data_IF_828802721381
#
_entry.id   IF_828802721381
#
_cell.length_a   1.000
_cell.length_b   1.000
_cell.length_c   1.000
_cell.angle_alpha   90.00
_cell.angle_beta   90.00
_cell.angle_gamma   90.00
#
_symmetry.space_group_name_H-M   'P 1'
#
loop_
_entity.id
_entity.type
_entity.pdbx_description
1 polymer ?
#
# COMPACT_ATOMS: atom_id res chain seq x y z
N UNK A 1 -24.07 75.89 10.66
CA UNK A 1 -22.71 75.49 10.41
C UNK A 1 -22.00 75.61 10.84
N UNK A 2 -21.16 74.15 11.35
CA UNK A 2 -20.73 73.51 10.74
C UNK A 2 -20.77 71.91 11.10
N UNK A 3 -20.58 70.98 10.72
CA UNK A 3 -20.55 69.57 10.71
C UNK A 3 -19.12 69.27 10.87
N UNK A 4 -18.58 68.62 12.41
CA UNK A 4 -17.29 67.89 12.54
C UNK A 4 -17.98 66.34 12.45
N UNK A 5 -17.37 66.04 11.07
CA UNK A 5 -17.37 64.59 11.23
C UNK A 5 -16.05 63.75 11.38
N UNK A 6 -15.65 63.30 13.05
CA UNK A 6 -14.69 62.37 13.27
C UNK A 6 -14.50 60.92 12.70
N UNK A 7 -13.70 60.87 11.71
CA UNK A 7 -13.66 59.38 11.33
C UNK A 7 -12.57 58.55 11.90
N UNK A 8 -13.54 57.63 12.55
CA UNK A 8 -12.44 56.85 13.59
C UNK A 8 -12.97 55.30 13.15
N UNK A 9 -12.70 55.05 11.97
CA UNK A 9 -12.90 53.17 11.24
C UNK A 9 -11.71 53.10 10.17
N UNK A 10 -10.55 53.17 10.93
CA UNK A 10 -9.49 52.72 9.91
C UNK A 10 -8.64 51.44 11.43
N UNK A 11 -9.00 50.69 12.28
CA UNK A 11 -8.07 49.75 12.55
C UNK A 11 -8.60 48.23 11.82
N UNK A 12 -10.53 48.57 11.42
CA UNK A 12 -10.68 46.98 11.22
C UNK A 12 -10.31 46.91 9.88
N UNK A 13 -10.23 47.62 8.78
CA UNK A 13 -10.07 47.26 7.33
C UNK A 13 -8.42 46.80 7.20
N UNK A 14 -7.55 46.97 8.40
CA UNK A 14 -6.48 46.51 8.34
C UNK A 14 -6.11 45.46 8.51
N UNK A 15 -6.90 44.82 9.44
CA UNK A 15 -6.75 43.37 9.95
C UNK A 15 -7.22 42.61 9.32
N UNK A 16 -8.30 42.82 8.36
CA UNK A 16 -9.02 41.85 7.50
C UNK A 16 -8.26 42.22 6.50
N UNK A 17 -7.83 42.68 6.08
CA UNK A 17 -6.58 42.74 4.80
C UNK A 17 -4.90 41.57 4.93
N UNK A 18 -4.92 41.69 6.42
CA UNK A 18 -3.75 41.39 7.15
C UNK A 18 -4.04 39.79 7.29
N UNK A 19 -5.70 39.08 6.75
CA UNK A 19 -5.88 37.84 6.88
C UNK A 19 -6.12 37.30 5.47
N UNK A 20 -6.33 38.16 4.81
CA UNK A 20 -6.57 37.98 3.29
C UNK A 20 -4.73 38.03 2.59
N UNK A 21 -3.80 38.57 3.17
CA UNK A 21 -2.50 38.17 2.99
C UNK A 21 -1.80 37.22 3.35
N UNK A 22 -2.49 36.43 4.28
CA UNK A 22 -1.64 34.81 3.86
C UNK A 22 -2.26 34.54 2.60
N UNK A 23 -0.78 35.28 2.18
CA UNK A 23 -0.27 34.36 0.83
C UNK A 23 -0.58 33.06 0.78
N UNK A 24 -1.36 32.53 0.10
CA UNK A 24 -2.03 31.48 -0.24
C UNK A 24 -0.92 30.55 -0.79
N UNK A 25 0.94 30.03 -0.06
CA UNK A 25 1.67 29.50 -0.87
C UNK A 25 0.99 28.44 -1.19
N UNK A 26 0.94 28.53 -2.99
CA UNK A 26 0.16 27.36 -3.59
C UNK A 26 0.97 26.07 -3.64
N UNK A 27 0.39 25.08 -2.33
CA UNK A 27 0.86 24.91 -1.24
C UNK A 27 1.07 23.04 -2.37
N UNK A 28 2.26 23.01 -3.24
CA UNK A 28 2.40 21.87 -3.78
C UNK A 28 1.63 20.25 -3.06
N UNK A 29 0.90 19.89 -3.63
CA UNK A 29 -0.24 18.39 -3.38
C UNK A 29 1.03 17.57 -3.05
N UNK A 30 2.65 17.52 -3.85
CA UNK A 30 3.48 16.16 -3.76
C UNK A 30 4.30 16.98 -2.25
N UNK A 31 4.44 18.14 -2.21
CA UNK A 31 6.05 18.27 -1.51
C UNK A 31 4.92 17.96 0.55
N UNK A 32 3.35 18.24 0.31
CA UNK A 32 2.53 18.15 1.55
C UNK A 32 2.82 17.07 2.19
N UNK A 33 2.30 15.67 0.91
CA UNK A 33 2.27 14.02 0.63
C UNK A 33 3.83 13.76 1.33
N UNK A 34 4.97 14.59 0.33
CA UNK A 34 6.37 14.04 1.00
C UNK A 34 7.08 14.09 1.99
N UNK A 35 6.36 14.92 2.48
CA UNK A 35 6.97 15.75 3.77
C UNK A 35 6.27 15.22 4.63
N UNK A 36 5.34 14.80 4.69
CA UNK A 36 4.21 13.86 5.76
C UNK A 36 4.51 12.31 5.83
N UNK A 37 4.81 11.90 4.74
CA UNK A 37 5.34 10.32 4.81
C UNK A 37 6.81 10.17 5.17
N UNK A 38 8.00 11.62 4.93
CA UNK A 38 9.09 11.75 6.06
C UNK A 38 8.56 11.40 6.70
N UNK A 39 8.04 12.22 7.73
CA UNK A 39 7.92 12.61 9.06
C UNK A 39 7.45 11.19 9.80
N UNK A 40 6.18 10.00 8.98
CA UNK A 40 5.58 9.33 9.45
C UNK A 40 6.84 8.00 9.51
N UNK A 41 7.52 7.71 8.26
CA UNK A 41 8.88 6.83 8.79
C UNK A 41 9.95 7.43 9.29
N UNK A 42 10.00 8.49 9.60
CA UNK A 42 11.43 9.48 10.68
C UNK A 42 10.82 8.52 12.11
N UNK A 43 9.42 8.51 12.24
CA UNK A 43 8.91 8.55 13.84
C UNK A 43 8.79 6.98 14.17
N UNK A 44 8.42 6.30 12.58
CA UNK A 44 8.18 4.63 12.86
C UNK A 44 9.71 4.10 12.90
N UNK A 45 11.04 4.43 12.32
CA UNK A 45 12.30 4.29 12.36
C UNK A 45 13.13 4.74 13.59
N UNK A 46 12.07 5.76 14.48
CA UNK A 46 12.78 6.34 15.78
C UNK A 46 12.24 5.37 16.71
N UNK A 47 10.72 4.61 16.74
CA UNK A 47 10.56 3.90 17.76
C UNK A 47 10.87 2.48 17.63
N UNK A 48 11.48 1.67 16.25
CA UNK A 48 12.38 0.90 15.98
C UNK A 48 13.50 0.88 16.80
N UNK A 49 14.05 1.60 16.56
CA UNK A 49 15.86 2.24 16.87
C UNK A 49 15.71 2.33 18.71
N UNK A 50 14.00 2.52 19.32
CA UNK A 50 14.09 3.04 20.55
C UNK A 50 14.48 1.15 21.16
N UNK A 51 13.78 0.03 20.39
CA UNK A 51 14.16 -1.49 20.58
C UNK A 51 15.06 -2.20 20.08
N UNK A 52 16.05 -1.80 19.30
CA UNK A 52 16.76 -2.56 18.76
C UNK A 52 18.39 -1.28 18.61
N UNK A 53 19.09 -1.93 19.16
CA UNK A 53 20.55 -0.97 19.11
C UNK A 53 20.75 -1.17 17.44
N UNK A 54 21.66 -0.21 16.86
CA UNK A 54 22.19 -0.07 15.56
C UNK A 54 23.23 -1.13 15.40
N UNK A 55 23.92 -1.73 16.36
CA UNK A 55 24.61 -2.67 16.08
C UNK A 55 24.81 -4.07 16.05
N UNK A 56 23.82 -4.09 16.93
CA UNK A 56 22.99 -5.34 17.33
C UNK A 56 22.03 -5.98 15.74
N UNK A 57 21.19 -4.38 15.16
CA UNK A 57 21.04 -4.98 13.65
C UNK A 57 22.02 -5.31 12.60
N UNK A 58 23.28 -4.44 12.59
CA UNK A 58 24.56 -4.65 11.50
C UNK A 58 24.79 -5.97 11.93
N UNK A 59 25.20 -6.24 13.29
CA UNK A 59 25.75 -7.99 13.30
C UNK A 59 24.72 -9.03 12.61
N UNK A 60 23.68 -9.05 12.48
CA UNK A 60 22.63 -9.36 12.14
C UNK A 60 22.17 -9.61 10.87
N UNK A 61 22.07 -8.94 10.13
CA UNK A 61 21.75 -8.53 9.14
C UNK A 61 22.87 -8.62 8.30
N UNK A 62 24.24 -8.39 8.46
CA UNK A 62 25.01 -8.36 7.25
C UNK A 62 25.48 -9.33 7.15
N UNK A 63 25.65 -10.65 8.31
CA UNK A 63 26.41 -12.07 7.54
C UNK A 63 24.59 -13.03 7.34
N UNK A 64 23.37 -12.66 7.71
CA UNK A 64 22.22 -12.64 7.15
C UNK A 64 22.68 -12.45 5.78
N UNK A 65 22.56 -11.34 4.89
CA UNK A 65 22.49 -10.86 3.39
C UNK A 65 23.65 -11.14 2.74
N UNK A 66 24.74 -11.60 3.12
CA UNK A 66 25.65 -12.27 3.06
C UNK A 66 25.39 -13.84 2.53
N UNK A 67 24.99 -14.91 3.38
CA UNK A 67 24.38 -15.74 3.37
C UNK A 67 23.20 -16.08 2.54
N UNK A 68 22.30 -15.38 2.49
CA UNK A 68 21.25 -15.04 1.04
C UNK A 68 21.93 -15.35 0.01
N UNK A 69 22.79 -14.32 -0.02
CA UNK A 69 23.65 -14.07 -1.49
C UNK A 69 24.17 -14.79 -1.79
N UNK A 70 24.95 -15.66 -1.26
CA UNK A 70 25.74 -16.70 -1.60
C UNK A 70 24.86 -17.77 -2.13
N UNK A 71 23.75 -18.36 -0.73
CA UNK A 71 22.65 -19.45 -1.59
C UNK A 71 22.13 -19.15 -2.85
N UNK A 72 21.15 -17.69 -3.15
CA UNK A 72 20.88 -17.19 -4.16
C UNK A 72 21.81 -17.72 -5.52
N UNK A 73 23.13 -17.21 -5.72
CA UNK A 73 23.64 -17.65 -6.52
C UNK A 73 24.03 -18.59 -6.70
N UNK A 74 24.00 -19.83 -5.69
CA UNK A 74 24.03 -20.92 -5.88
C UNK A 74 22.88 -21.65 -6.40
N UNK A 75 22.06 -21.37 -6.23
CA UNK A 75 20.38 -21.95 -6.37
C UNK A 75 20.14 -21.67 -7.90
N UNK A 76 21.40 -20.48 -8.86
CA UNK A 76 20.90 -20.38 -9.95
C UNK A 76 21.62 -21.68 -10.60
N UNK A 77 22.84 -22.25 -10.00
CA UNK A 77 23.25 -23.52 -10.28
C UNK A 77 23.29 -24.71 -10.72
N UNK A 78 22.55 -24.78 -8.93
CA UNK A 78 21.96 -26.12 -8.39
C UNK A 78 20.88 -26.20 -7.52
N UNK A 79 19.69 -26.77 -7.90
CA UNK A 79 18.39 -26.81 -7.27
C UNK A 79 18.50 -27.16 -5.96
N UNK A 80 18.23 -27.07 -4.92
CA UNK A 80 18.65 -27.72 -3.50
C UNK A 80 17.51 -28.41 -3.39
N UNK A 81 17.97 -29.41 -2.86
CA UNK A 81 17.29 -30.90 -2.49
C UNK A 81 16.13 -30.56 -1.89
N UNK A 82 15.60 -29.58 -0.76
CA UNK A 82 14.33 -29.26 -0.60
C UNK A 82 13.12 -28.84 -1.01
N UNK A 83 13.42 -28.22 -2.59
CA UNK A 83 12.71 -27.79 -3.43
C UNK A 83 11.83 -28.82 -4.11
N UNK A 84 12.63 -30.47 -4.35
CA UNK A 84 12.20 -31.69 -5.15
C UNK A 84 10.53 -31.84 -4.33
N UNK A 85 10.67 -31.67 -2.99
CA UNK A 85 9.40 -31.97 -2.02
C UNK A 85 8.45 -30.86 -2.39
N UNK A 86 8.19 -30.08 -2.81
CA UNK A 86 7.70 -28.70 -3.07
C UNK A 86 6.81 -28.61 -4.00
N UNK A 87 5.36 -29.21 -3.97
CA UNK A 87 4.82 -28.53 -4.92
C UNK A 87 4.61 -27.60 -5.87
N UNK A 88 4.42 -27.24 -6.99
CA UNK A 88 4.15 -26.09 -7.38
C UNK A 88 2.96 -25.32 -7.01
N UNK A 89 1.72 -26.08 -6.13
CA UNK A 89 0.79 -24.92 -6.10
C UNK A 89 0.92 -24.83 -4.72
N UNK A 90 1.93 -25.51 -3.81
CA UNK A 90 1.82 -25.09 -2.63
C UNK A 90 2.95 -23.46 -2.89
N UNK A 91 3.80 -23.34 -3.52
CA UNK A 91 4.72 -21.88 -3.93
C UNK A 91 3.57 -20.92 -4.70
N UNK A 92 2.31 -21.26 -5.37
CA UNK A 92 1.19 -20.74 -5.78
C UNK A 92 0.25 -20.06 -5.00
N UNK A 93 0.12 -20.67 -3.92
CA UNK A 93 -0.99 -20.62 -2.72
C UNK A 93 0.18 -19.90 -1.91
N UNK A 94 1.25 -19.93 -1.74
CA UNK A 94 2.29 -18.92 -1.08
C UNK A 94 2.19 -17.60 -1.39
N UNK A 95 2.45 -17.75 -2.82
CA UNK A 95 2.67 -16.13 -3.27
C UNK A 95 1.13 -15.50 -3.31
N UNK A 96 0.24 -16.37 -3.03
CA UNK A 96 -1.43 -15.90 -2.45
C UNK A 96 -1.85 -15.91 -1.43
N UNK A 97 -0.89 -15.88 -0.50
CA UNK A 97 -0.94 -15.74 1.05
C UNK A 97 -0.35 -13.94 0.85
N UNK A 98 0.73 -14.37 0.42
CA UNK A 98 1.72 -12.92 0.43
C UNK A 98 0.93 -11.32 -0.68
N UNK A 99 -0.04 -11.93 -1.15
CA UNK A 99 -0.64 -10.83 -2.04
C UNK A 99 -1.37 -10.56 -0.96
N UNK A 100 -1.69 -10.84 0.26
CA UNK A 100 -2.74 -10.34 1.10
C UNK A 100 -2.04 -9.66 2.02
N UNK A 101 -0.97 -9.19 2.03
CA UNK A 101 0.00 -8.16 2.83
C UNK A 101 -0.53 -6.82 2.03
N UNK A 102 -0.33 -5.89 2.42
CA UNK A 102 -0.19 -4.66 2.01
C UNK A 102 -1.59 -3.74 2.07
N UNK A 103 -1.85 -2.47 2.94
CA UNK A 103 -3.23 -1.09 2.52
C UNK A 103 -2.71 -0.51 2.38
N UNK A 104 -3.75 0.67 1.50
CA UNK A 104 -3.76 1.97 1.62
C UNK A 104 -3.68 3.19 2.39
N UNK A 105 -2.57 3.25 2.75
CA UNK A 105 -2.37 4.90 3.59
C UNK A 105 -2.64 6.30 2.80
N UNK A 106 -3.62 6.64 3.37
CA UNK A 106 -3.93 8.34 3.10
C UNK A 106 -3.04 9.52 3.40
N UNK A 107 -2.62 9.37 4.64
CA UNK A 107 -1.24 10.09 5.02
C UNK A 107 -2.15 11.54 5.67
N UNK A 108 -3.32 12.14 6.07
CA UNK A 108 -3.93 12.97 6.50
C UNK A 108 -4.08 12.68 7.40
N UNK A 109 -3.80 14.26 8.03
CA UNK A 109 -3.43 14.07 9.64
C UNK A 109 -5.00 14.67 10.55
N UNK A 110 -5.59 14.41 11.40
CA UNK A 110 -6.83 15.16 11.76
C UNK A 110 -6.96 16.28 11.93
N UNK A 111 -5.05 17.00 12.66
CA UNK A 111 -5.54 18.69 12.25
C UNK A 111 -5.72 19.20 11.65
N UNK A 112 -5.70 18.31 10.15
CA UNK A 112 -5.62 19.46 9.21
C UNK A 112 -7.00 19.43 8.28
N UNK A 113 -8.22 18.20 8.80
CA UNK A 113 -9.34 18.30 8.33
C UNK A 113 -9.89 19.83 8.17
N UNK A 114 -10.35 20.44 8.59
CA UNK A 114 -10.86 21.78 8.00
C UNK A 114 -10.34 22.34 7.14
N UNK A 115 -8.78 22.26 7.03
CA UNK A 115 -8.20 23.12 5.94
C UNK A 115 -8.28 22.13 4.47
N UNK A 116 -8.13 20.27 4.64
CA UNK A 116 -8.80 19.88 3.42
C UNK A 116 -10.04 19.75 3.01
N UNK A 117 -10.69 19.93 3.81
CA UNK A 117 -12.25 19.95 3.70
C UNK A 117 -12.52 21.40 2.45
N UNK A 118 -11.60 22.25 2.91
CA UNK A 118 -11.79 23.66 2.33
C UNK A 118 -11.11 23.76 1.00
N UNK A 119 -10.22 23.08 1.06
CA UNK A 119 -9.31 22.26 -0.32
C UNK A 119 -9.28 21.37 -1.26
N UNK A 120 -10.47 20.89 -1.28
CA UNK A 120 -10.74 19.81 -2.15
C UNK A 120 -9.80 19.25 -3.10
N UNK A 121 -9.16 20.31 -4.02
CA UNK A 121 -8.13 19.71 -5.32
C UNK A 121 -6.70 19.43 -4.92
N UNK A 122 -6.50 20.09 -3.77
CA UNK A 122 -5.25 19.71 -2.47
C UNK A 122 -5.34 18.00 -2.52
N UNK A 123 -6.87 17.73 -1.73
CA UNK A 123 -6.84 16.81 -0.97
C UNK A 123 -6.74 15.38 -1.85
N UNK A 124 -7.73 15.95 -3.05
CA UNK A 124 -7.54 14.67 -4.16
C UNK A 124 -6.21 14.60 -4.96
N UNK A 125 -5.63 15.50 -5.14
CA UNK A 125 -4.21 15.45 -5.50
C UNK A 125 -3.17 14.51 -4.41
N UNK A 126 -3.14 14.89 -3.31
CA UNK A 126 -2.62 14.04 -2.57
C UNK A 126 -3.44 12.58 -2.42
N UNK A 127 -3.68 12.48 -2.34
CA UNK A 127 -4.74 11.07 -2.37
C UNK A 127 -4.29 10.24 -3.51
N UNK A 128 -4.06 10.61 -4.92
CA UNK A 128 -3.85 10.06 -6.20
C UNK A 128 -1.73 9.87 -5.70
N UNK A 129 -1.63 10.93 -5.12
CA UNK A 129 0.44 10.67 -4.69
C UNK A 129 0.33 9.36 -3.70
N UNK A 130 -0.60 9.49 -2.69
CA UNK A 130 -0.95 8.24 -1.64
C UNK A 130 -1.10 6.91 -2.67
N UNK A 131 -2.23 6.78 -3.24
CA UNK A 131 -2.97 5.70 -3.92
C UNK A 131 -1.56 5.62 -4.53
N UNK A 132 -0.74 6.44 -6.06
CA UNK A 132 -0.10 5.61 -6.46
C UNK A 132 1.50 5.11 -6.10
N UNK A 133 1.60 5.75 -4.67
CA UNK A 133 2.73 5.33 -3.73
C UNK A 133 2.74 4.22 -3.52
N UNK A 134 1.08 3.67 -3.19
CA UNK A 134 0.54 2.39 -2.44
C UNK A 134 1.25 1.48 -3.64
N UNK A 135 0.73 2.05 -5.09
CA UNK A 135 0.99 0.64 -5.63
C UNK A 135 2.13 0.16 -6.11
N UNK A 136 2.98 1.07 -6.43
CA UNK A 136 4.15 1.17 -6.63
C UNK A 136 5.10 0.31 -5.01
N UNK A 137 4.48 0.57 -4.16
CA UNK A 137 5.28 -0.58 -3.08
C UNK A 137 4.88 -1.67 -3.01
N UNK A 138 3.48 -2.05 -3.32
CA UNK A 138 2.89 -3.12 -3.62
C UNK A 138 3.42 -3.85 -5.04
N UNK A 139 3.64 -3.27 -6.17
CA UNK A 139 4.39 -3.92 -7.19
C UNK A 139 5.57 -4.19 -6.98
N UNK A 140 6.64 -3.17 -6.14
CA UNK A 140 7.64 -3.52 -5.99
C UNK A 140 7.99 -4.93 -5.04
N UNK A 141 7.64 -5.08 -3.99
CA UNK A 141 7.22 -5.79 -2.84
C UNK A 141 7.16 -7.53 -3.73
N UNK A 142 6.30 -7.01 -4.78
CA UNK A 142 5.49 -8.89 -5.55
C UNK A 142 7.01 -8.89 -6.42
N UNK A 143 7.26 -8.04 -6.97
CA UNK A 143 8.68 -8.23 -7.80
C UNK A 143 9.88 -8.48 -7.58
N UNK A 144 9.87 -7.94 -6.35
CA UNK A 144 11.50 -8.64 -5.03
C UNK A 144 10.84 -10.02 -4.72
N UNK A 145 10.14 -10.29 -4.59
CA UNK A 145 9.73 -11.87 -4.19
C UNK A 145 9.84 -12.91 -5.65
N UNK A 146 9.25 -12.38 -7.00
CA UNK A 146 9.46 -13.34 -8.20
C UNK A 146 10.61 -13.10 -8.26
N UNK A 147 11.92 -11.78 -8.20
CA UNK A 147 13.48 -12.40 -8.24
C UNK A 147 13.93 -13.32 -7.38
N UNK A 148 13.28 -12.81 -6.02
CA UNK A 148 14.06 -14.17 -4.83
C UNK A 148 13.33 -15.70 -4.92
N UNK A 149 12.22 -16.04 -5.97
CA UNK A 149 11.56 -17.31 -6.15
C UNK A 149 12.00 -18.07 -7.75
N UNK A 150 12.43 -16.66 -8.67
CA UNK A 150 13.27 -16.49 -10.10
C UNK A 150 14.42 -17.98 -9.94
N UNK A 151 15.37 -18.34 -9.35
CA UNK A 151 16.20 -19.22 -9.78
C UNK A 151 15.58 -20.91 -9.75
N UNK A 152 14.41 -21.31 -8.73
CA UNK A 152 13.61 -22.36 -8.90
C UNK A 152 12.51 -22.17 -9.61
N UNK A 153 11.66 -21.26 -9.99
CA UNK A 153 11.06 -21.12 -11.31
C UNK A 153 11.47 -21.35 -12.56
N UNK A 154 12.44 -20.76 -12.90
CA UNK A 154 13.01 -21.35 -14.01
C UNK A 154 14.10 -22.69 -13.93
N UNK A 155 14.59 -23.05 -13.14
CA UNK A 155 15.38 -24.24 -13.11
C UNK A 155 14.52 -25.66 -13.00
N UNK A 156 13.84 -25.39 -11.71
CA UNK A 156 13.11 -26.75 -10.98
C UNK A 156 11.42 -26.83 -11.96
N UNK A 157 11.14 -25.82 -12.06
CA UNK A 157 9.39 -25.60 -12.57
C UNK A 157 9.40 -25.71 -14.11
N UNK A 158 11.11 -25.09 -14.95
CA UNK A 158 11.06 -24.93 -15.95
C UNK A 158 9.90 -23.85 -16.56
N UNK A 159 9.54 -22.94 -16.03
CA UNK A 159 8.69 -22.51 -16.30
C UNK A 159 9.39 -21.31 -17.57
N UNK A 160 8.84 -21.09 -18.55
CA UNK A 160 9.25 -20.02 -19.56
C UNK A 160 9.16 -18.73 -19.17
N UNK A 161 9.63 -17.63 -20.29
CA UNK A 161 9.72 -16.57 -19.32
C UNK A 161 8.36 -15.56 -19.63
N UNK A 162 7.70 -16.23 -20.27
CA UNK A 162 6.20 -16.00 -20.59
C UNK A 162 5.34 -16.55 -19.81
N UNK A 163 5.50 -17.31 -18.96
CA UNK A 163 4.69 -17.84 -17.94
C UNK A 163 4.63 -16.83 -17.06
N UNK A 164 6.35 -16.88 -16.60
CA UNK A 164 6.57 -16.17 -15.76
C UNK A 164 5.63 -14.82 -15.19
N UNK A 165 5.98 -13.90 -16.67
CA UNK A 165 5.03 -13.00 -16.78
C UNK A 165 3.94 -13.04 -16.54
N UNK A 166 3.07 -13.66 -17.08
CA UNK A 166 1.74 -13.96 -17.25
C UNK A 166 1.10 -14.23 -15.67
N UNK A 167 1.95 -14.79 -14.31
CA UNK A 167 1.95 -15.31 -13.47
C UNK A 167 2.01 -14.03 -12.48
N UNK A 168 3.31 -12.91 -12.95
CA UNK A 168 3.75 -11.94 -12.55
C UNK A 168 2.54 -10.99 -12.41
N UNK A 169 2.11 -10.91 -13.82
CA UNK A 169 0.31 -10.01 -14.16
C UNK A 169 -0.51 -10.45 -13.46
N UNK A 170 -0.94 -11.60 -13.23
CA UNK A 170 -1.56 -12.22 -12.63
C UNK A 170 -1.81 -11.81 -11.36
N UNK A 171 -0.49 -11.84 -10.30
CA UNK A 171 -0.82 -11.98 -9.17
C UNK A 171 -0.58 -10.61 -8.40
N UNK A 172 -0.19 -9.89 -9.35
CA UNK A 172 -0.05 -8.49 -9.52
C UNK A 172 -1.66 -7.57 -9.65
N UNK A 173 -2.13 -7.97 -10.47
CA UNK A 173 -4.08 -7.49 -10.36
C UNK A 173 -4.63 -8.04 -9.43
N UNK A 174 -4.51 -9.15 -9.12
CA UNK A 174 -5.50 -9.82 -7.43
C UNK A 174 -4.73 -9.00 -6.55
N UNK A 175 -3.36 -9.12 -6.09
CA UNK A 175 -3.09 -7.58 -5.08
C UNK A 175 -4.11 -6.64 -5.08
N UNK A 176 -3.55 -5.76 -6.07
CA UNK A 176 -4.39 -4.49 -6.13
C UNK A 176 -5.80 -4.74 -6.15
N UNK A 177 -6.25 -5.70 -6.54
CA UNK A 177 -7.91 -5.78 -5.63
C UNK A 177 -8.01 -5.81 -4.89
N UNK A 178 -7.06 -6.70 -3.93
CA UNK A 178 -7.45 -7.28 -2.28
C UNK A 178 -7.17 -5.70 -1.94
N UNK A 179 -6.17 -5.07 -1.90
CA UNK A 179 -6.01 -3.42 -1.36
C UNK A 179 -6.59 -2.41 -1.39
N UNK A 180 -7.56 -2.99 -2.76
CA UNK A 180 -8.77 -2.08 -3.08
C UNK A 180 -10.22 -2.28 -2.12
N UNK A 181 -10.24 -3.63 -2.19
CA UNK A 181 -11.26 -4.75 -1.53
C UNK A 181 -11.25 -4.45 0.34
N UNK A 182 -9.80 -4.53 0.82
CA UNK A 182 -9.27 -4.23 2.05
C UNK A 182 -9.70 -2.23 2.15
N UNK A 183 -9.59 -1.66 1.39
CA UNK A 183 -10.01 -0.45 2.01
C UNK A 183 -11.59 -0.07 1.76
N UNK A 184 -12.17 -0.93 1.29
CA UNK A 184 -13.76 -0.66 1.28
C UNK A 184 -14.11 -1.39 2.51
N UNK A 185 -13.83 -2.60 2.82
CA UNK A 185 -14.08 -3.20 3.65
C UNK A 185 -13.76 -2.51 4.98
N UNK A 186 -12.77 -1.58 5.21
CA UNK A 186 -12.23 -0.73 6.47
C UNK A 186 -13.37 -0.06 6.37
N UNK A 187 -14.23 0.95 5.77
CA UNK A 187 -15.40 1.78 5.89
C UNK A 187 -16.37 1.06 6.58
N UNK A 188 -16.60 -0.05 6.48
CA UNK A 188 -17.63 -0.44 7.17
C UNK A 188 -17.65 -0.97 8.80
N UNK A 189 -18.33 -0.15 9.83
CA UNK A 189 -18.18 0.38 11.27
C UNK A 189 -18.16 -0.61 12.12
N UNK A 190 -19.04 -1.50 11.40
CA UNK A 190 -19.12 -2.82 12.42
C UNK A 190 -18.53 -3.88 12.51
N UNK A 191 -16.89 -4.18 12.91
CA UNK A 191 -16.17 -5.17 13.08
C UNK A 191 -16.14 -6.23 12.82
N UNK A 192 -18.04 -6.94 13.63
CA UNK A 192 -18.52 -8.67 12.93
C UNK A 192 -18.51 -8.40 11.11
N UNK A 193 -19.27 -7.55 10.85
CA UNK A 193 -18.99 -7.45 9.55
C UNK A 193 -18.06 -7.35 8.91
N UNK A 194 -16.78 -6.56 9.16
CA UNK A 194 -15.72 -6.27 8.10
C UNK A 194 -15.20 -7.96 8.55
N UNK A 195 -15.34 -8.73 9.59
CA UNK A 195 -14.34 -9.97 9.70
C UNK A 195 -15.46 -11.04 9.00
N UNK A 196 -16.96 -11.19 8.38
CA UNK A 196 -17.57 -11.85 7.77
C UNK A 196 -17.39 -10.91 5.64
N UNK A 197 -17.07 -9.95 6.04
CA UNK A 197 -16.65 -9.56 4.54
C UNK A 197 -15.28 -10.17 4.13
N UNK A 198 -14.36 -10.30 5.22
CA UNK A 198 -13.24 -10.59 4.97
C UNK A 198 -12.87 -11.80 4.53
N UNK A 199 -13.51 -12.86 5.45
CA UNK A 199 -13.72 -14.44 4.90
C UNK A 199 -14.25 -14.84 3.52
N UNK A 200 -15.36 -13.98 4.04
CA UNK A 200 -16.42 -14.13 2.21
C UNK A 200 -15.08 -14.04 0.79
N UNK A 201 -14.85 -12.63 0.92
CA UNK A 201 -13.81 -12.30 -0.29
C UNK A 201 -12.47 -13.22 -0.24
N UNK A 202 -11.67 -13.84 1.10
CA UNK A 202 -11.06 -15.09 0.65
C UNK A 202 -11.04 -15.99 0.78
N UNK A 203 -12.74 -16.58 0.51
CA UNK A 203 -12.94 -17.93 -0.11
C UNK A 203 -13.37 -17.33 -1.20
N UNK A 204 -13.87 -16.21 -2.21
CA UNK A 204 -13.70 -15.80 -2.96
C UNK A 204 -12.80 -16.33 -4.08
N UNK A 205 -11.84 -15.16 -3.79
CA UNK A 205 -10.14 -15.10 -4.32
C UNK A 205 -9.42 -16.50 -4.42
N UNK A 206 -9.65 -17.55 -3.33
CA UNK A 206 -8.99 -18.62 -3.15
C UNK A 206 -9.43 -19.53 -4.11
N UNK A 207 -11.24 -19.12 -4.53
CA UNK A 207 -11.74 -20.21 -5.55
C UNK A 207 -11.27 -19.76 -6.95
N UNK A 208 -11.20 -18.33 -7.07
CA UNK A 208 -10.76 -17.79 -8.64
C UNK A 208 -9.19 -18.11 -8.77
N UNK A 209 -8.69 -18.24 -7.62
CA UNK A 209 -7.02 -18.43 -7.58
C UNK A 209 -6.75 -20.09 -8.14
N UNK A 210 -7.60 -21.20 -7.64
CA UNK A 210 -7.30 -22.52 -7.90
C UNK A 210 -7.89 -22.56 -9.36
N UNK A 211 -9.04 -22.00 -9.84
CA UNK A 211 -9.36 -22.10 -11.10
C UNK A 211 -8.32 -21.58 -12.20
N UNK A 212 -7.47 -20.60 -11.68
CA UNK A 212 -6.93 -20.18 -12.66
C UNK A 212 -5.42 -21.04 -12.65
N UNK A 213 -5.03 -21.48 -11.66
CA UNK A 213 -4.04 -23.15 -11.29
C UNK A 213 -4.35 -24.05 -12.50
N UNK A 214 -5.86 -24.50 -12.43
CA UNK A 214 -6.23 -25.62 -13.09
C UNK A 214 -6.20 -25.37 -14.51
N UNK A 215 -6.76 -23.98 -14.94
CA UNK A 215 -6.23 -23.62 -16.38
C UNK A 215 -4.89 -23.54 -16.59
N UNK A 216 -4.03 -23.18 -15.83
CA UNK A 216 -2.65 -23.38 -16.05
C UNK A 216 -1.94 -25.13 -16.42
N UNK A 217 -2.67 -25.38 -15.53
CA UNK A 217 -2.05 -26.90 -15.51
C UNK A 217 -2.12 -27.43 -17.09
N UNK A 218 -3.69 -26.74 -17.46
CA UNK A 218 -4.20 -27.71 -18.42
C UNK A 218 -3.43 -26.80 -19.89
N UNK A 219 -2.69 -26.05 -19.65
CA UNK A 219 -2.05 -24.96 -20.68
C UNK A 219 -2.67 -24.29 -21.64
N UNK A 220 -3.76 -24.03 -20.88
CA UNK A 220 -4.49 -22.35 -22.06
C UNK A 220 -3.99 -21.31 -21.20
N UNK A 221 -2.96 -20.70 -21.81
CA UNK A 221 -2.41 -19.72 -21.46
C UNK A 221 -3.38 -18.23 -21.66
N UNK A 222 -4.04 -18.17 -23.12
CA UNK A 222 -4.87 -17.31 -23.55
C UNK A 222 -6.02 -16.42 -22.76
N UNK A 223 -6.53 -17.95 -22.12
CA UNK A 223 -7.79 -16.93 -21.08
C UNK A 223 -7.83 -16.58 -19.82
N UNK A 224 -5.98 -17.23 -19.26
CA UNK A 224 -5.21 -16.54 -18.22
C UNK A 224 -4.90 -15.41 -18.42
N UNK A 225 -4.47 -15.04 -19.64
CA UNK A 225 -4.20 -13.78 -19.71
C UNK A 225 -5.18 -12.57 -20.18
N UNK A 226 -6.26 -13.04 -20.73
CA UNK A 226 -7.63 -12.43 -20.86
C UNK A 226 -8.43 -11.79 -19.46
N UNK A 227 -8.58 -12.91 -18.49
CA UNK A 227 -8.78 -12.59 -17.26
C UNK A 227 -7.97 -11.72 -16.02
N UNK A 228 -6.79 -12.10 -16.27
CA UNK A 228 -6.19 -11.19 -15.75
C UNK A 228 -5.84 -10.01 -15.99
N UNK A 229 -5.82 -9.57 -17.55
CA UNK A 229 -6.25 -7.74 -17.56
C UNK A 229 -7.73 -7.37 -17.43
N UNK A 230 -8.27 -8.40 -17.54
CA UNK A 230 -9.94 -8.24 -17.38
C UNK A 230 -9.68 -7.79 -15.20
N UNK A 231 -9.24 -8.36 -14.82
CA UNK A 231 -9.30 -8.16 -13.27
C UNK A 231 -8.47 -6.95 -13.09
N UNK A 232 -7.35 -6.45 -13.99
CA UNK A 232 -6.63 -5.34 -13.84
C UNK A 232 -7.40 -4.40 -13.92
N UNK A 233 -8.35 -4.33 -15.29
CA UNK A 233 -8.39 -3.18 -15.72
C UNK A 233 -10.04 -2.96 -14.62
N UNK A 234 -10.50 -4.13 -14.30
CA UNK A 234 -11.35 -3.95 -12.71
C UNK A 234 -10.72 -3.33 -11.77
N UNK A 235 -9.59 -3.39 -11.43
CA UNK A 235 -9.26 -3.00 -10.33
C UNK A 235 -9.02 -1.38 -10.57
N UNK A 236 -8.17 -1.03 -11.67
CA UNK A 236 -7.65 0.25 -11.89
C UNK A 236 -9.08 1.32 -11.88
N UNK A 237 -10.38 0.62 -12.35
CA UNK A 237 -11.81 1.31 -12.70
C UNK A 237 -11.91 1.73 -11.25
N UNK A 238 -12.16 0.58 -10.61
CA UNK A 238 -12.42 0.71 -9.23
C UNK A 238 -11.54 1.98 -8.31
N UNK A 239 -10.38 1.80 -8.70
CA UNK A 239 -9.58 2.49 -7.73
C UNK A 239 -9.62 4.03 -8.49
N UNK A 240 -10.11 5.08 -9.52
CA UNK A 240 -10.39 5.64 -10.27
C UNK A 240 -11.59 6.45 -9.48
N UNK A 241 -12.67 5.44 -9.64
CA UNK A 241 -14.00 5.83 -8.57
C UNK A 241 -13.63 6.16 -7.28
N UNK A 242 -12.77 5.61 -6.41
CA UNK A 242 -12.29 4.94 -5.20
C UNK A 242 -11.81 6.54 -4.92
N UNK A 243 -10.55 7.08 -6.19
CA UNK A 243 -10.23 8.68 -5.69
C UNK A 243 -10.96 9.57 -5.88
N UNK A 244 -11.76 9.66 -6.21
CA UNK A 244 -12.59 10.61 -6.98
C UNK A 244 -13.85 10.77 -5.98
N UNK A 245 -14.21 10.19 -5.00
CA UNK A 245 -14.86 10.13 -3.66
C UNK A 245 -14.56 10.69 -2.58
N UNK A 246 -14.69 11.88 -2.62
CA UNK A 246 -14.60 12.97 -1.44
C UNK A 246 -15.83 12.55 0.32
N UNK A 247 -16.45 12.39 0.21
CA UNK A 247 -17.68 12.07 1.37
C UNK A 247 -17.13 11.17 2.19
N UNK A 248 -15.65 10.78 2.59
CA UNK A 248 -15.22 9.63 3.26
C UNK A 248 -13.91 10.35 4.22
N UNK A 249 -13.72 11.65 4.33
CA UNK A 249 -12.52 12.16 4.99
C UNK A 249 -12.38 12.01 6.46
N UNK A 250 -13.28 11.70 6.88
CA UNK A 250 -13.40 11.58 8.66
C UNK A 250 -13.20 9.89 9.16
N UNK A 251 -13.64 9.02 7.79
CA UNK A 251 -13.09 7.48 7.83
C UNK A 251 -11.83 7.37 7.63
N UNK A 252 -11.09 8.00 7.00
CA UNK A 252 -9.96 7.64 6.14
C UNK A 252 -9.06 8.60 7.44
N UNK A 253 -9.32 9.60 7.86
CA UNK A 253 -8.53 9.82 9.46
C UNK A 253 -8.72 8.78 10.17
N UNK A 254 -9.82 8.29 10.30
CA UNK A 254 -9.83 7.51 11.23
C UNK A 254 -9.18 6.13 11.40
N UNK A 255 -9.16 5.47 10.24
CA UNK A 255 -8.59 4.60 9.31
C UNK A 255 -7.15 4.55 9.56
N UNK A 256 -6.56 5.63 9.44
CA UNK A 256 -5.10 6.18 9.83
C UNK A 256 -4.46 6.28 10.73
N UNK A 257 -5.55 6.51 12.08
CA UNK A 257 -5.26 6.33 13.34
C UNK A 257 -5.34 5.44 13.87
N UNK A 258 -6.18 4.13 13.60
CA UNK A 258 -6.15 3.01 13.95
C UNK A 258 -4.69 2.10 13.32
N UNK A 259 -4.68 2.35 12.29
CA UNK A 259 -3.06 1.61 11.78
C UNK A 259 -1.86 2.27 12.01
N UNK A 260 -2.23 3.35 12.93
CA UNK A 260 -0.88 4.10 13.52
C UNK A 260 -0.70 3.26 14.82
N UNK A 261 -1.95 3.30 15.70
CA UNK A 261 -1.69 2.90 16.97
C UNK A 261 -1.62 1.27 17.18
N UNK A 262 -2.05 0.85 15.97
CA UNK A 262 -1.77 -1.08 16.22
C UNK A 262 -0.17 -1.13 15.68
N UNK A 263 0.36 -0.62 15.16
CA UNK A 263 2.33 -0.85 14.58
C UNK A 263 2.83 -0.53 16.10
N UNK A 264 2.50 0.81 16.72
CA UNK A 264 2.68 1.02 18.22
C UNK A 264 2.89 0.05 19.31
N UNK A 265 1.50 -0.38 19.27
CA UNK A 265 1.25 -1.42 20.03
C UNK A 265 1.82 -2.65 19.95
N UNK A 266 1.88 -3.27 19.10
CA UNK A 266 2.89 -4.52 18.66
C UNK A 266 4.14 -4.29 18.90
N UNK A 267 4.77 -2.87 18.73
CA UNK A 267 5.98 -2.74 18.87
C UNK A 267 6.84 -2.60 20.50
N UNK A 268 5.41 -2.64 21.44
CA UNK A 268 5.43 -2.53 22.85
C UNK A 268 5.55 -4.16 23.22
N UNK A 269 4.44 -5.02 22.71
CA UNK A 269 4.20 -6.62 22.75
C UNK A 269 5.59 -7.14 22.70
N UNK A 270 6.61 -6.62 21.84
CA UNK A 270 7.10 -7.28 21.70
C UNK A 270 8.65 -7.28 22.30
N UNK A 271 8.66 -5.94 22.89
CA UNK A 271 9.86 -5.20 23.70
C UNK A 271 9.42 -6.00 25.28
N UNK A 272 10.79 -6.52 25.17
CA UNK A 272 10.83 -7.35 26.69
C UNK A 272 10.92 -6.75 27.93
#
# INVERSE_FOLDING_TARGET
>A
MAFEHNASCLPVLCMIVFISLQKVKRMNSWNVFSIRRRKNRKYQFKVFRSVADWTVIVYILFPAAVIILFNYFSYWKDTPGWIEYLPFSLIFFFIFLLSWHGNIRTYVEEADKVFLIKNRSLFLNMKKWAYGHTIFTETFSLLSLFIFLLPHLLNYYRLQWHELFLLFIFFLSLNLLIILIKYYVKMIEKRWKQVLMYTMVFILLSGYTILIFQLWQSAFMLPIFLLSVSLLAVAIMLSFASLLRIGFIEHEIKIYQENRTQNIEMIFMIAP
#
